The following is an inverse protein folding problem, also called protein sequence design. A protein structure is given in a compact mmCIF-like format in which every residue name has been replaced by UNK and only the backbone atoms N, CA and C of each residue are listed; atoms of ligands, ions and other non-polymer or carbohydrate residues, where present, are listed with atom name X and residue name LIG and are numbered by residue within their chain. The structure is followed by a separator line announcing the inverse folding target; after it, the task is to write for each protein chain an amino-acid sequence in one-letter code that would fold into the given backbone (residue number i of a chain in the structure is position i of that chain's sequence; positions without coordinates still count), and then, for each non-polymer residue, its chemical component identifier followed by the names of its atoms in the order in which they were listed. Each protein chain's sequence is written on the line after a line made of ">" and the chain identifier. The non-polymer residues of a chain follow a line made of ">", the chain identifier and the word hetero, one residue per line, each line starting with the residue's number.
data_IF_649559899818
#
_entry.id   IF_649559899818
#
_cell.length_a   1.000
_cell.length_b   1.000
_cell.length_c   1.000
_cell.angle_alpha   90.00
_cell.angle_beta   90.00
_cell.angle_gamma   90.00
#
_symmetry.space_group_name_H-M   'P 1'
#
loop_
_entity.id
_entity.type
_entity.pdbx_description
1 polymer ?
#
# COMPACT_ATOMS: atom_id res chain seq x y z
N UNK A 1 6.80 -7.06 -6.16
CA UNK A 1 5.66 -5.83 -6.16
C UNK A 1 4.91 -5.94 -7.41
N UNK A 2 5.69 -5.89 -8.59
CA UNK A 2 4.34 -5.37 -9.81
C UNK A 2 4.27 -6.57 -10.19
N UNK A 3 4.02 -7.78 -9.77
CA UNK A 3 2.51 -9.00 -9.45
C UNK A 3 2.10 -9.05 -8.72
N UNK A 4 1.94 -8.06 -7.83
CA UNK A 4 1.21 -7.92 -6.79
C UNK A 4 0.07 -7.24 -7.45
N UNK A 5 0.66 -5.71 -8.12
CA UNK A 5 0.03 -4.76 -8.75
C UNK A 5 -0.93 -5.44 -9.82
N UNK A 6 -0.21 -5.89 -10.71
CA UNK A 6 -1.23 -6.50 -11.60
C UNK A 6 -2.20 -7.84 -11.33
N UNK A 7 -2.11 -8.12 -10.22
CA UNK A 7 -3.16 -9.10 -10.02
C UNK A 7 -4.48 -8.19 -9.00
N UNK A 8 -4.39 -7.06 -8.85
CA UNK A 8 -5.30 -6.16 -8.24
C UNK A 8 -5.79 -5.20 -9.02
N UNK A 9 -5.05 -4.59 -10.06
CA UNK A 9 -5.49 -3.86 -11.57
C UNK A 9 -6.20 -4.94 -12.06
N UNK A 10 -7.46 -5.27 -11.97
CA UNK A 10 -8.14 -6.38 -12.17
C UNK A 10 -8.75 -5.73 -13.85
N UNK A 11 -9.12 -4.64 -13.80
CA UNK A 11 -9.54 -3.84 -14.75
C UNK A 11 -8.93 -3.43 -16.06
N UNK A 12 -7.64 -3.08 -15.64
CA UNK A 12 -6.31 -3.02 -16.61
C UNK A 12 -6.29 -1.33 -16.81
N UNK A 13 -7.09 -0.79 -16.17
CA UNK A 13 -7.01 0.80 -15.55
C UNK A 13 -5.72 1.69 -15.67
N UNK A 14 -5.26 0.63 -14.87
CA UNK A 14 -3.58 0.92 -14.37
C UNK A 14 -3.49 2.04 -13.20
N UNK A 15 -4.82 1.55 -12.20
CA UNK A 15 -4.64 1.80 -11.19
C UNK A 15 -5.21 0.97 -10.08
N UNK A 16 -5.29 0.85 -8.63
CA UNK A 16 -6.02 -0.42 -8.08
C UNK A 16 -6.85 0.98 -7.03
N UNK A 17 -8.61 0.11 -7.21
CA UNK A 17 -9.18 1.20 -6.32
C UNK A 17 -8.83 1.17 -4.68
N UNK A 18 -9.43 1.75 -3.92
CA UNK A 18 -9.57 1.82 -2.44
C UNK A 18 -10.64 0.60 -1.66
N UNK A 19 -11.28 0.05 -2.36
CA UNK A 19 -11.36 -1.19 -1.78
C UNK A 19 -10.69 -2.32 -2.12
N UNK A 20 -9.76 -2.53 -3.28
CA UNK A 20 -8.82 -3.22 -3.63
C UNK A 20 -7.98 -3.34 -3.02
N UNK A 21 -7.30 -2.04 -2.29
CA UNK A 21 -6.07 -2.00 -1.85
C UNK A 21 -5.65 -2.84 -0.52
N UNK A 22 -6.87 -2.79 0.55
CA UNK A 22 -6.42 -3.44 1.44
C UNK A 22 -6.15 -5.47 1.40
N UNK A 23 -6.44 -5.99 0.25
CA UNK A 23 -6.44 -7.00 -0.10
C UNK A 23 -4.46 -6.91 -1.01
N UNK A 24 -4.51 -6.09 -1.35
CA UNK A 24 -3.15 -5.54 -2.19
C UNK A 24 -1.59 -5.19 -1.38
N UNK A 25 -2.02 -5.03 -0.51
CA UNK A 25 -1.39 -4.51 0.92
C UNK A 25 -0.83 -5.95 2.07
N UNK A 26 -1.91 -6.63 1.58
CA UNK A 26 -2.22 -8.35 2.81
C UNK A 26 -1.10 -8.97 2.04
N UNK A 27 -1.45 -9.46 0.52
CA UNK A 27 -0.80 -9.72 -0.90
C UNK A 27 0.94 -9.79 -0.63
N UNK A 28 1.05 -8.21 -0.02
CA UNK A 28 2.35 -7.47 -0.50
C UNK A 28 3.22 -7.64 1.14
N UNK A 29 2.35 -8.30 2.01
CA UNK A 29 3.21 -8.88 3.57
C UNK A 29 2.72 -7.57 4.41
N UNK A 30 2.11 -6.72 4.66
CA UNK A 30 1.70 -5.81 5.33
C UNK A 30 0.40 -5.83 5.59
N UNK A 31 0.07 -6.29 7.18
CA UNK A 31 -1.04 -5.91 7.65
C UNK A 31 -1.34 -4.30 8.31
N UNK A 32 -2.43 -3.72 7.48
CA UNK A 32 -2.42 -2.28 8.12
C UNK A 32 -3.99 -2.61 8.85
N UNK A 33 -4.07 -2.04 10.23
CA UNK A 33 -4.98 -1.17 10.54
C UNK A 33 -5.85 0.05 9.87
N UNK A 34 -6.78 0.00 10.30
CA UNK A 34 -7.26 1.26 9.53
C UNK A 34 -7.29 2.35 9.97
N UNK A 35 -6.63 2.80 10.92
CA UNK A 35 -6.24 3.94 10.91
C UNK A 35 -5.15 4.35 9.86
N UNK A 36 -4.16 3.37 9.90
CA UNK A 36 -3.16 3.42 8.94
C UNK A 36 -3.70 3.71 7.41
N UNK A 37 -4.81 2.49 6.95
CA UNK A 37 -4.53 2.63 5.83
C UNK A 37 -5.32 3.99 5.15
N UNK A 38 -6.42 4.08 6.40
CA UNK A 38 -6.96 5.72 5.96
C UNK A 38 -5.77 6.87 5.64
N UNK A 39 -4.93 6.85 6.73
CA UNK A 39 -3.89 7.90 6.16
C UNK A 39 -2.77 7.54 4.96
N UNK A 40 -3.15 6.23 4.76
CA UNK A 40 -2.28 5.66 2.96
C UNK A 40 -3.27 5.94 1.92
N UNK A 41 -4.56 5.81 1.54
CA UNK A 41 -5.47 6.42 1.10
C UNK A 41 -5.33 7.95 0.59
N UNK A 42 -5.58 9.04 1.92
CA UNK A 42 -5.40 9.93 1.95
C UNK A 42 -3.86 10.58 0.76
N UNK A 43 -3.01 10.11 1.29
CA UNK A 43 -1.84 10.49 1.05
C UNK A 43 -1.36 9.90 -0.45
N UNK A 44 -1.70 8.42 -0.92
CA UNK A 44 -1.28 8.04 -2.18
C UNK A 44 -2.04 7.83 -3.16
N UNK A 45 -3.41 8.06 -2.97
CA UNK A 45 -4.50 7.88 -3.68
C UNK A 45 -4.76 9.27 -3.96
N UNK A 46 -5.69 9.18 -5.47
CA UNK A 46 -6.21 10.42 -5.77
C UNK A 46 -7.38 10.69 -5.34
N UNK A 47 -8.24 11.53 -5.89
CA UNK A 47 -9.34 12.30 -5.15
C UNK A 47 -10.63 11.25 -5.28
N UNK A 48 -10.73 10.15 -6.40
CA UNK A 48 -11.17 9.08 -6.70
C UNK A 48 -10.89 7.99 -5.83
N UNK A 49 -10.24 7.95 -4.74
CA UNK A 49 -9.47 6.87 -4.21
C UNK A 49 -8.62 5.59 -5.17
N UNK A 50 -8.13 6.37 -6.81
CA UNK A 50 -7.59 5.27 -7.19
C UNK A 50 -6.03 5.41 -7.11
N UNK A 51 -5.59 4.49 -6.98
CA UNK A 51 -3.84 4.61 -6.91
C UNK A 51 -3.24 3.78 -7.73
N UNK A 52 -2.00 4.66 -8.59
CA UNK A 52 -1.32 4.49 -9.40
C UNK A 52 -0.17 3.35 -9.18
N UNK A 53 0.79 2.32 -9.89
CA UNK A 53 1.83 1.82 -10.03
C UNK A 53 2.64 2.59 -9.07
N UNK A 54 3.41 4.18 -9.48
CA UNK A 54 4.27 4.58 -9.07
C UNK A 54 4.09 4.91 -7.11
N UNK A 55 2.87 5.46 -7.33
CA UNK A 55 2.31 5.48 -5.69
C UNK A 55 2.10 4.49 -4.73
N UNK A 56 1.72 3.35 -5.50
CA UNK A 56 1.71 1.94 -4.64
C UNK A 56 3.22 1.73 -4.00
N UNK A 57 4.26 1.64 -5.34
CA UNK A 57 5.50 1.17 -4.61
C UNK A 57 6.16 2.20 -3.31
N UNK A 58 6.04 3.92 -3.88
CA UNK A 58 6.26 4.62 -2.79
C UNK A 58 5.77 4.44 -1.66
N UNK A 59 4.30 4.08 -1.29
CA UNK A 59 3.78 3.57 0.09
C UNK A 59 4.87 2.45 0.53
N UNK A 60 4.92 1.45 -0.08
CA UNK A 60 5.60 0.31 0.39
C UNK A 60 6.77 0.57 1.03
N UNK A 61 7.98 0.92 0.18
CA UNK A 61 8.97 1.65 0.74
C UNK A 61 8.98 2.40 1.72
N UNK A 62 7.99 3.37 1.89
CA UNK A 62 7.75 4.13 3.37
C UNK A 62 7.17 3.23 4.32
N UNK A 63 6.39 1.82 4.51
CA UNK A 63 6.16 1.28 5.19
C UNK A 63 7.19 0.34 5.55
N UNK A 64 7.96 -0.11 4.49
CA UNK A 64 8.72 -1.34 4.76
C UNK A 64 10.29 -0.69 5.68
N UNK A 65 10.32 0.98 5.26
CA UNK A 65 11.28 1.85 6.48
C UNK A 65 10.94 1.94 7.66
N UNK A 66 8.74 2.28 7.90
CA UNK A 66 9.10 2.55 9.05
C UNK A 66 8.85 0.95 10.46
N UNK A 67 8.50 0.45 9.29
CA UNK A 67 8.53 -1.52 10.09
C UNK A 67 9.84 -1.55 10.63
N UNK A 68 10.75 -1.80 9.59
CA UNK A 68 12.59 -1.68 10.22
C UNK A 68 13.10 -0.73 10.99
N UNK A 69 12.40 0.61 11.03
CA UNK A 69 12.67 0.81 12.22
C UNK A 69 12.17 0.68 13.50
N UNK A 70 10.72 0.62 13.40
CA UNK A 70 10.52 -0.16 14.52
C UNK A 70 10.52 -1.40 15.36
N UNK A 71 10.98 -2.41 14.38
CA UNK A 71 11.88 -3.85 14.56
C UNK A 71 13.42 -3.22 15.01
N UNK A 72 14.18 -2.58 14.79
CA UNK A 72 15.48 -2.23 15.36
C UNK A 72 15.25 -1.69 17.08
N UNK A 73 13.79 -0.64 17.20
CA UNK A 73 13.88 0.11 18.14
C UNK A 73 13.28 -1.29 19.38
N UNK A 74 13.01 -2.34 18.93
CA UNK A 74 12.49 -3.21 19.65
C UNK A 74 13.42 -4.44 20.09
N UNK A 75 14.60 -4.46 19.89
CA UNK A 75 15.44 -5.24 20.22
C UNK A 75 16.84 -4.55 21.02
N UNK A 76 16.65 -3.02 21.77
CA UNK A 76 17.34 -2.22 22.40
C UNK A 76 16.56 -2.44 24.11
#
# INVERSE_FOLDING_TARGET
>A
MGCVYKQFDTDRSGTIGSSELPGAFEAAGFRLNEQLYQMIVRRYSDENGQMDFDNFISCLVRLDAMFRVTTRMSVE
#
